data_IF_602758938334
#
_entry.id   IF_602758938334
#
_cell.length_a   1.000
_cell.length_b   1.000
_cell.length_c   1.000
_cell.angle_alpha   90.00
_cell.angle_beta   90.00
_cell.angle_gamma   90.00
#
_symmetry.space_group_name_H-M   'P 1'
#
loop_
_entity.id
_entity.type
_entity.pdbx_description
1 polymer ?
#
# COMPACT_ATOMS: atom_id res chain seq x y z
N UNK A 1 6.70 15.34 -18.76
CA UNK A 1 5.39 15.83 -18.17
C UNK A 1 4.68 15.37 -16.79
N UNK A 2 4.76 14.21 -17.29
CA UNK A 2 4.22 13.41 -15.72
C UNK A 2 4.26 13.30 -14.36
N UNK A 3 6.02 13.53 -14.45
CA UNK A 3 6.53 14.32 -12.98
C UNK A 3 6.07 15.20 -12.78
N UNK A 4 5.99 15.92 -13.31
CA UNK A 4 5.77 18.08 -12.79
C UNK A 4 4.71 17.86 -12.18
N UNK A 5 3.29 17.36 -13.20
CA UNK A 5 2.07 16.85 -12.52
C UNK A 5 1.66 16.64 -11.33
N UNK A 6 2.37 15.13 -11.27
CA UNK A 6 2.55 14.76 -9.69
C UNK A 6 3.75 15.57 -8.87
N UNK A 7 4.00 16.18 -9.00
CA UNK A 7 5.21 17.33 -8.07
C UNK A 7 4.00 18.90 -7.81
N UNK A 8 3.89 18.87 -8.72
CA UNK A 8 2.25 20.01 -8.58
C UNK A 8 1.45 19.45 -7.73
N UNK A 9 0.81 18.60 -7.86
CA UNK A 9 -0.04 17.70 -7.19
C UNK A 9 0.53 17.66 -5.31
N UNK A 10 1.57 17.61 -5.25
CA UNK A 10 1.92 17.10 -3.98
C UNK A 10 2.08 19.13 -2.99
N UNK A 11 2.93 19.54 -3.86
CA UNK A 11 2.90 21.10 -3.81
C UNK A 11 1.98 21.72 -3.66
N UNK A 12 0.76 21.03 -3.95
CA UNK A 12 -0.46 21.70 -4.27
C UNK A 12 -1.45 21.34 -2.42
N UNK A 13 -0.65 19.86 -2.45
CA UNK A 13 -1.34 19.26 -0.98
C UNK A 13 -1.10 19.85 -0.02
N UNK A 14 0.61 20.24 0.28
CA UNK A 14 1.13 20.42 1.13
C UNK A 14 0.93 22.41 1.64
N UNK A 15 0.26 23.58 -0.07
CA UNK A 15 0.08 24.60 0.29
C UNK A 15 -1.64 24.62 0.30
N UNK A 16 -2.43 23.66 0.43
CA UNK A 16 -3.57 23.78 0.47
C UNK A 16 -4.35 24.65 1.63
N UNK A 17 -3.61 24.92 2.92
CA UNK A 17 -3.77 25.67 4.32
C UNK A 17 -2.77 26.76 4.43
N UNK A 18 -2.01 26.75 2.81
CA UNK A 18 -1.12 28.24 2.44
C UNK A 18 -2.50 29.12 2.08
N UNK A 19 -3.17 30.26 2.74
CA UNK A 19 -3.83 30.88 1.76
C UNK A 19 -3.26 31.85 0.76
N UNK A 20 -2.04 32.36 1.43
CA UNK A 20 -0.79 33.41 1.22
C UNK A 20 -0.60 32.70 -0.16
N UNK A 21 0.01 31.48 -0.68
CA UNK A 21 0.10 31.29 -1.63
C UNK A 21 -0.23 31.77 -2.78
N UNK A 22 0.67 32.18 -3.49
CA UNK A 22 0.40 32.32 -4.92
C UNK A 22 0.62 31.67 -6.13
N UNK A 23 -0.23 31.62 -7.20
CA UNK A 23 0.47 30.73 -8.48
C UNK A 23 1.91 30.85 -8.85
N UNK A 24 2.31 32.17 -8.60
CA UNK A 24 4.26 32.28 -8.76
C UNK A 24 4.96 31.50 -7.69
N UNK A 25 4.51 31.33 -6.40
CA UNK A 25 4.73 30.68 -5.16
C UNK A 25 4.67 28.84 -5.66
N UNK A 26 3.60 29.14 -6.04
CA UNK A 26 3.79 27.57 -6.42
C UNK A 26 4.17 26.78 -7.91
N UNK A 27 4.14 28.04 -8.45
CA UNK A 27 5.47 27.55 -9.83
C UNK A 27 6.81 27.56 -9.55
N UNK A 28 7.57 28.17 -8.29
CA UNK A 28 8.47 28.10 -7.91
C UNK A 28 8.82 27.17 -7.31
N UNK A 29 7.98 26.58 -6.59
CA UNK A 29 8.31 25.03 -5.84
C UNK A 29 8.38 23.97 -6.52
N UNK A 30 8.20 24.13 -7.89
CA UNK A 30 8.15 23.09 -8.60
C UNK A 30 9.22 23.66 -9.86
N UNK A 31 10.10 24.67 -9.64
CA UNK A 31 11.01 24.83 -10.94
C UNK A 31 10.30 25.59 -11.82
N UNK A 32 9.70 26.03 -11.85
CA UNK A 32 8.93 26.29 -13.15
C UNK A 32 8.05 27.87 -12.94
N UNK A 33 8.61 28.98 -14.45
CA UNK A 33 7.95 29.57 -14.40
C UNK A 33 6.11 29.48 -14.20
N UNK A 34 5.30 30.86 -14.20
CA UNK A 34 3.73 30.80 -13.97
C UNK A 34 2.96 30.17 -15.15
N UNK A 35 3.83 30.63 -16.19
CA UNK A 35 3.12 30.41 -17.55
C UNK A 35 3.86 29.13 -18.04
N UNK A 36 4.48 27.96 -17.40
CA UNK A 36 4.78 27.24 -17.89
C UNK A 36 3.90 26.06 -17.19
N UNK A 37 3.87 26.80 -15.41
CA UNK A 37 2.55 25.49 -14.87
C UNK A 37 1.58 25.52 -15.10
N UNK A 38 1.31 27.06 -15.69
CA UNK A 38 -0.66 27.08 -16.08
C UNK A 38 -0.43 25.75 -17.53
N UNK A 39 0.51 26.38 -18.61
CA UNK A 39 0.37 25.25 -19.48
C UNK A 39 0.48 23.13 -19.04
N UNK A 40 1.43 23.13 -18.42
CA UNK A 40 1.45 21.85 -17.58
C UNK A 40 0.39 21.29 -17.02
N UNK A 41 0.26 21.87 -16.12
CA UNK A 41 -1.11 21.64 -15.29
C UNK A 41 -2.48 21.27 -16.41
N UNK A 42 -2.51 22.97 -17.07
CA UNK A 42 -3.59 22.89 -17.80
C UNK A 42 -3.90 21.55 -19.04
N UNK A 43 -2.70 21.26 -19.65
CA UNK A 43 -2.56 19.96 -20.87
C UNK A 43 -3.02 18.63 -19.39
N UNK A 44 -2.70 18.66 -18.34
CA UNK A 44 -2.78 17.05 -17.58
C UNK A 44 -3.85 17.05 -16.95
N UNK A 45 -4.17 18.15 -16.10
CA UNK A 45 -5.24 18.02 -15.19
C UNK A 45 -6.96 18.73 -16.05
N UNK A 46 -6.53 19.05 -17.15
CA UNK A 46 -7.71 19.61 -18.31
C UNK A 46 -7.86 21.08 -17.55
N UNK A 47 -8.12 21.54 -16.26
CA UNK A 47 -8.54 22.90 -15.67
C UNK A 47 -7.22 23.63 -15.21
N UNK A 48 -7.00 25.13 -14.74
CA UNK A 48 -5.86 25.96 -14.95
C UNK A 48 -5.37 25.36 -13.19
N UNK A 49 -4.28 25.72 -12.80
CA UNK A 49 -4.41 25.65 -11.55
C UNK A 49 -4.81 26.31 -10.46
N UNK A 50 -4.96 27.21 -10.61
CA UNK A 50 -5.77 28.41 -9.48
C UNK A 50 -7.53 27.89 -10.07
N UNK A 51 -8.03 27.19 -11.04
CA UNK A 51 -9.18 26.70 -10.81
C UNK A 51 -9.25 25.54 -9.99
N UNK A 52 -8.46 24.69 -10.60
CA UNK A 52 -8.02 23.46 -9.74
C UNK A 52 -7.71 23.56 -8.11
N UNK A 53 -7.16 24.39 -7.57
CA UNK A 53 -6.90 24.97 -6.07
C UNK A 53 -8.17 25.23 -5.48
N UNK A 54 -8.97 26.49 -6.33
CA UNK A 54 -10.36 26.48 -5.74
C UNK A 54 -11.40 25.81 -5.33
N UNK A 55 -11.29 24.67 -7.06
CA UNK A 55 -12.16 23.24 -6.42
C UNK A 55 -12.12 22.55 -5.43
N UNK A 56 -11.13 22.00 -5.32
CA UNK A 56 -10.23 21.31 -4.06
C UNK A 56 -10.96 22.05 -2.70
N UNK A 57 -10.48 23.32 -2.35
CA UNK A 57 -11.02 24.29 -1.54
C UNK A 57 -12.26 24.03 -1.50
N UNK A 58 -13.29 24.33 -2.51
CA UNK A 58 -14.65 23.96 -2.12
C UNK A 58 -15.01 22.42 -1.67
N UNK A 59 -14.60 21.38 -2.15
CA UNK A 59 -14.98 20.29 -1.96
C UNK A 59 -14.12 20.22 -0.37
N UNK A 60 -13.28 20.58 0.14
CA UNK A 60 -13.11 20.80 1.40
C UNK A 60 -14.03 21.57 2.04
N UNK A 61 -14.22 22.97 1.90
CA UNK A 61 -15.19 23.26 2.70
C UNK A 61 -16.62 22.69 2.90
N UNK A 62 -17.41 21.73 1.67
CA UNK A 62 -18.17 21.44 2.11
C UNK A 62 -18.07 20.18 3.09
N UNK A 63 -16.73 19.24 3.27
CA UNK A 63 -16.39 18.08 4.01
C UNK A 63 -16.51 19.41 5.33
N UNK A 64 -15.80 20.36 5.66
CA UNK A 64 -16.21 21.08 6.54
C UNK A 64 -17.31 21.70 7.30
N UNK A 65 -18.13 21.94 6.40
CA UNK A 65 -19.77 22.08 6.83
C UNK A 65 -20.64 20.81 7.25
N UNK A 66 -19.94 19.61 7.07
CA UNK A 66 -20.44 18.58 7.45
C UNK A 66 -20.15 18.10 9.22
N UNK A 67 -18.89 18.29 9.19
CA UNK A 67 -18.02 17.85 10.74
C UNK A 67 -18.03 18.57 11.53
N UNK A 68 -17.61 20.28 10.75
CA UNK A 68 -17.71 20.95 11.91
C UNK A 68 -19.07 21.89 12.37
N UNK A 69 -19.40 22.28 13.86
CA UNK A 69 -20.56 22.92 14.00
C UNK A 69 -20.74 24.19 13.97
N UNK A 70 -19.16 24.76 13.55
CA UNK A 70 -18.25 26.25 13.54
C UNK A 70 -19.67 27.00 12.19
N UNK A 71 -19.29 28.33 12.47
CA UNK A 71 -19.95 29.29 11.53
C UNK A 71 -19.75 29.08 10.41
N UNK A 72 -20.44 29.45 8.80
CA UNK A 72 -20.46 29.33 7.59
C UNK A 72 -18.87 30.22 7.29
N UNK A 73 -18.55 31.26 7.92
CA UNK A 73 -17.14 32.35 7.66
C UNK A 73 -16.22 32.23 8.15
N UNK A 74 -16.12 30.94 9.26
CA UNK A 74 -14.48 30.32 9.37
C UNK A 74 -14.96 29.33 8.31
N UNK A 75 -15.26 28.65 7.99
CA UNK A 75 -15.27 28.01 6.73
C UNK A 75 -14.91 28.39 5.42
N UNK A 76 -15.52 29.51 5.40
CA UNK A 76 -15.07 30.15 4.31
C UNK A 76 -13.82 31.12 3.77
N UNK A 77 -13.36 31.39 5.46
CA UNK A 77 -11.94 31.42 5.30
C UNK A 77 -11.24 30.59 5.67
N UNK A 78 -11.50 29.82 5.84
CA UNK A 78 -10.75 28.39 5.65
C UNK A 78 -10.91 27.77 4.12
N UNK A 79 -11.34 28.19 3.23
CA UNK A 79 -11.16 27.68 1.75
C UNK A 79 -10.52 28.98 1.12
N UNK A 80 -10.31 29.99 2.04
CA UNK A 80 -9.67 30.98 1.02
C UNK A 80 -10.53 32.23 0.63
N UNK A 81 -11.73 32.35 1.38
CA UNK A 81 -12.06 33.60 0.85
C UNK A 81 -12.39 34.78 1.39
N UNK A 82 -12.10 35.91 0.62
CA UNK A 82 -11.82 37.21 2.13
C UNK A 82 -13.63 37.48 2.14
N UNK A 83 -14.79 36.86 1.99
CA UNK A 83 -16.03 37.31 2.04
C UNK A 83 -17.07 35.65 2.18
N UNK A 84 -17.76 36.03 3.44
CA UNK A 84 -18.87 35.68 3.06
C UNK A 84 -19.69 34.88 2.15
N UNK A 85 -19.95 36.82 1.18
CA UNK A 85 -20.90 36.50 -0.12
C UNK A 85 -20.25 35.84 -1.15
N UNK A 86 -18.66 35.91 -1.32
CA UNK A 86 -17.69 35.96 -2.42
C UNK A 86 -18.14 33.87 -2.21
N UNK A 87 -18.00 33.10 -0.95
CA UNK A 87 -17.97 32.05 -0.75
C UNK A 87 -19.28 31.29 -1.06
N UNK A 88 -20.30 32.18 -0.62
CA UNK A 88 -21.30 31.63 -1.03
C UNK A 88 -21.83 31.67 -2.27
N UNK A 89 -21.16 32.40 -3.10
CA UNK A 89 -21.86 32.70 -4.36
C UNK A 89 -20.90 31.39 -5.23
N UNK A 90 -19.42 31.32 -5.01
CA UNK A 90 -18.50 30.21 -5.65
C UNK A 90 -19.43 28.88 -4.67
N UNK A 91 -19.86 28.53 -3.76
CA UNK A 91 -20.46 27.42 -3.20
C UNK A 91 -21.76 27.07 -4.23
N UNK A 92 -22.78 28.16 -4.21
CA UNK A 92 -23.79 27.68 -4.86
C UNK A 92 -24.13 27.66 -6.75
N UNK A 93 -22.44 28.06 -6.75
CA UNK A 93 -22.31 27.75 -8.41
C UNK A 93 -21.72 26.41 -8.49
N UNK A 94 -21.25 25.99 -7.46
CA UNK A 94 -20.13 24.38 -7.44
C UNK A 94 -21.49 23.29 -7.20
N UNK A 95 -22.35 23.90 -5.86
CA UNK A 95 -23.02 22.43 -5.45
C UNK A 95 -24.99 22.66 -5.79
N UNK A 96 -25.11 24.03 -6.52
CA UNK A 96 -26.69 24.40 -6.84
C UNK A 96 -27.43 25.06 -5.61
N UNK A 97 -26.81 25.21 -4.47
CA UNK A 97 -27.54 26.09 -3.36
C UNK A 97 -26.33 26.21 -2.39
N UNK A 98 -26.99 27.33 -1.70
CA UNK A 98 -26.11 28.01 -0.60
C UNK A 98 -26.04 26.86 0.40
N UNK A 99 -24.52 27.39 0.99
CA UNK A 99 -23.76 26.41 1.74
C UNK A 99 -24.70 26.05 3.12
N UNK A 100 -25.47 26.98 3.82
CA UNK A 100 -26.37 26.57 4.70
C UNK A 100 -27.53 25.68 4.54
N UNK A 101 -28.19 25.70 3.57
CA UNK A 101 -29.33 25.35 2.85
C UNK A 101 -28.35 23.75 2.33
N UNK A 102 -27.13 23.49 2.00
CA UNK A 102 -26.54 22.35 1.66
C UNK A 102 -26.10 21.68 3.29
N UNK A 103 -25.60 21.82 3.82
CA UNK A 103 -25.34 21.36 5.15
C UNK A 103 -26.67 21.01 5.66
N UNK A 104 -27.93 21.59 5.79
CA UNK A 104 -28.98 20.78 6.09
C UNK A 104 -29.49 19.48 5.71
N UNK A 105 -28.77 19.50 4.37
CA UNK A 105 -29.53 18.50 3.03
C UNK A 105 -28.19 18.46 2.13
N UNK A 106 -27.34 17.69 2.68
CA UNK A 106 -25.73 17.45 1.91
C UNK A 106 -26.36 16.17 0.56
N UNK A 107 -25.73 16.92 -0.37
CA UNK A 107 -25.35 15.95 -1.56
C UNK A 107 -24.30 15.33 -1.41
N UNK A 108 -23.44 15.85 -2.48
CA UNK A 108 -22.27 15.16 -3.02
C UNK A 108 -21.19 16.05 -2.98
N UNK A 109 -20.03 15.83 -1.80
CA UNK A 109 -18.72 16.79 -1.75
C UNK A 109 -18.05 16.91 -2.96
N UNK A 110 -17.82 15.47 -4.24
CA UNK A 110 -16.94 15.88 -5.16
C UNK A 110 -17.31 16.81 -6.03
N UNK A 111 -16.88 17.42 -6.71
CA UNK A 111 -17.28 18.67 -7.70
C UNK A 111 -16.73 17.60 -9.13
N UNK A 112 -17.37 17.54 -9.83
CA UNK A 112 -16.74 17.00 -11.25
C UNK A 112 -16.01 18.09 -12.07
N UNK A 113 -14.73 16.76 -12.62
CA UNK A 113 -13.54 17.30 -12.81
C UNK A 113 -13.00 16.83 -13.82
N UNK A 114 -12.50 17.26 -15.13
CA UNK A 114 -11.50 16.52 -16.14
C UNK A 114 -10.37 15.63 -15.11
N UNK A 115 -9.87 16.57 -14.22
CA UNK A 115 -8.67 15.51 -13.43
C UNK A 115 -9.05 14.74 -13.23
N UNK A 116 -10.02 14.04 -12.67
CA UNK A 116 -10.41 13.31 -11.65
C UNK A 116 -9.68 13.16 -10.12
N UNK A 117 -8.98 14.05 -9.93
CA UNK A 117 -8.33 14.37 -8.61
C UNK A 117 -9.43 15.50 -7.80
N UNK A 118 -9.30 15.02 -6.84
CA UNK A 118 -10.25 15.39 -5.85
C UNK A 118 -9.75 15.76 -3.99
N UNK A 119 -10.60 16.00 -3.43
CA UNK A 119 -10.53 16.34 -1.90
C UNK A 119 -10.91 14.78 -1.30
N UNK A 120 -9.28 14.47 -0.72
CA UNK A 120 -10.05 13.18 0.18
C UNK A 120 -10.29 13.28 1.95
N UNK A 121 -10.78 13.68 2.44
CA UNK A 121 -11.14 13.91 3.85
C UNK A 121 -9.50 12.92 4.38
N UNK A 122 -10.01 13.51 5.72
CA UNK A 122 -9.55 14.60 6.26
C UNK A 122 -9.00 16.15 5.52
N UNK A 123 -7.47 15.54 4.76
CA UNK A 123 -6.34 16.30 4.49
C UNK A 123 -5.77 15.93 3.08
N UNK A 124 -6.25 15.47 2.17
CA UNK A 124 -5.53 14.28 1.26
C UNK A 124 -6.57 14.51 -0.09
N UNK A 125 -5.78 14.21 -0.78
CA UNK A 125 -6.29 14.30 -2.44
C UNK A 125 -5.92 12.67 -2.82
N UNK A 126 -7.28 12.77 -3.44
CA UNK A 126 -7.72 11.47 -4.37
C UNK A 126 -7.05 11.36 -5.62
N UNK A 127 -5.95 10.82 -5.99
CA UNK A 127 -5.75 10.79 -7.52
C UNK A 127 -5.85 9.90 -8.20
N UNK A 128 -6.71 9.72 -9.53
CA UNK A 128 -6.99 8.14 -10.48
C UNK A 128 -5.65 8.07 -10.67
N UNK A 129 -6.04 6.65 -10.89
CA UNK A 129 -4.84 5.96 -11.33
C UNK A 129 -4.33 5.84 -12.75
N UNK A 130 -3.22 6.03 -12.46
CA UNK A 130 -2.45 5.76 -14.26
C UNK A 130 -2.89 4.50 -15.05
N UNK A 131 -2.60 3.33 -13.87
CA UNK A 131 -2.44 1.95 -14.65
C UNK A 131 -3.19 0.98 -13.92
N UNK A 132 -4.47 0.65 -14.59
CA UNK A 132 -5.11 -0.49 -13.35
C UNK A 132 -4.47 -2.10 -12.64
N UNK A 133 -4.97 -1.51 -12.01
CA UNK A 133 -4.68 -2.60 -10.91
C UNK A 133 -5.43 -3.65 -11.04
N UNK A 134 -5.05 -4.69 -11.27
CA UNK A 134 -6.26 -5.97 -11.20
C UNK A 134 -6.36 -6.98 -9.80
N UNK A 135 -7.03 -7.44 -9.50
CA UNK A 135 -7.17 -8.49 -8.12
C UNK A 135 -5.92 -9.44 -8.39
N UNK A 136 -5.55 -9.84 -9.71
CA UNK A 136 -4.80 -10.57 -9.56
C UNK A 136 -3.16 -10.35 -9.56
N UNK A 137 -3.30 -8.47 -10.25
CA UNK A 137 -2.27 -8.19 -10.19
C UNK A 137 -1.32 -7.77 -8.66
N UNK A 138 -2.27 -7.61 -7.89
CA UNK A 138 -2.73 -7.62 -6.43
C UNK A 138 -2.01 -8.93 -5.59
N UNK A 139 -2.49 -10.16 -5.96
CA UNK A 139 -1.93 -10.63 -5.58
C UNK A 139 -0.65 -11.58 -5.60
N UNK A 140 -0.20 -11.00 -6.72
CA UNK A 140 1.08 -11.81 -7.27
C UNK A 140 1.77 -10.94 -6.54
N UNK A 141 1.75 -9.26 -6.68
CA UNK A 141 2.61 -8.80 -5.87
C UNK A 141 2.71 -8.89 -4.54
N UNK A 142 1.79 -9.48 -4.21
CA UNK A 142 1.87 -9.98 -2.30
C UNK A 142 2.49 -11.25 -2.18
N UNK A 143 2.63 -12.07 -3.16
CA UNK A 143 3.58 -12.94 -3.19
C UNK A 143 5.16 -12.71 -3.52
N UNK A 144 5.32 -12.01 -4.53
CA UNK A 144 6.48 -11.32 -5.21
C UNK A 144 7.14 -10.70 -3.98
N UNK A 145 6.30 -9.79 -3.09
CA UNK A 145 6.63 -9.03 -1.85
C UNK A 145 7.28 -10.14 -0.73
N UNK A 146 7.07 -11.30 -0.54
CA UNK A 146 6.45 -12.23 0.78
C UNK A 146 8.33 -12.37 0.26
N UNK A 147 8.77 -12.94 -1.19
CA UNK A 147 9.78 -14.09 -1.63
C UNK A 147 10.95 -13.16 -1.40
N UNK A 148 10.46 -11.55 -1.61
CA UNK A 148 11.47 -10.72 -1.24
C UNK A 148 12.19 -10.64 -0.04
N UNK A 149 11.22 -10.13 0.96
CA UNK A 149 11.36 -9.88 2.19
C UNK A 149 11.30 -11.38 2.96
N UNK A 150 11.00 -12.77 2.79
CA UNK A 150 11.85 -13.52 3.01
C UNK A 150 13.91 -13.29 2.80
N UNK A 151 14.07 -12.70 1.53
CA UNK A 151 15.38 -12.83 1.34
C UNK A 151 16.10 -11.89 1.76
N UNK A 152 15.39 -10.69 2.34
CA UNK A 152 15.57 -9.92 2.89
C UNK A 152 15.93 -9.72 4.49
N UNK A 153 15.51 -11.11 5.30
CA UNK A 153 15.36 -11.46 6.64
C UNK A 153 16.81 -12.70 6.51
N UNK A 154 16.75 -13.44 5.95
CA UNK A 154 18.08 -14.59 5.47
C UNK A 154 19.28 -13.75 5.35
N UNK A 155 19.21 -12.33 4.83
CA UNK A 155 20.33 -11.62 4.64
C UNK A 155 20.87 -11.28 5.58
N UNK A 156 19.99 -10.17 6.94
CA UNK A 156 19.75 -9.99 7.75
C UNK A 156 20.06 -10.80 8.87
N UNK A 157 19.37 -12.12 9.16
CA UNK A 157 19.97 -13.47 9.78
C UNK A 157 21.13 -13.95 9.75
N UNK A 158 21.78 -13.83 8.64
CA UNK A 158 23.24 -14.31 8.23
C UNK A 158 24.35 -13.79 9.23
N UNK A 159 24.00 -12.32 9.69
CA UNK A 159 25.04 -11.57 10.63
C UNK A 159 25.12 -12.46 12.09
N UNK A 160 23.95 -12.77 12.46
CA UNK A 160 23.68 -13.40 13.73
C UNK A 160 24.43 -14.44 13.79
N UNK A 161 24.97 -15.20 15.31
CA UNK A 161 25.21 -15.81 15.81
C UNK A 161 24.45 -17.26 16.25
N UNK A 162 25.11 -18.44 16.12
CA UNK A 162 24.03 -19.60 16.34
C UNK A 162 22.94 -19.04 17.49
N UNK A 163 23.41 -18.78 18.75
CA UNK A 163 22.75 -18.55 20.22
C UNK A 163 21.81 -17.25 19.78
N UNK A 164 22.03 -16.57 19.06
CA UNK A 164 20.74 -15.58 18.78
C UNK A 164 19.68 -16.22 17.46
N UNK A 165 20.48 -16.94 16.83
CA UNK A 165 19.46 -17.59 16.08
C UNK A 165 18.29 -18.65 16.15
N UNK A 166 19.16 -19.08 17.71
CA UNK A 166 18.42 -19.75 18.48
C UNK A 166 17.74 -19.64 19.61
N UNK A 167 18.00 -18.08 19.85
CA UNK A 167 16.92 -17.74 21.14
C UNK A 167 15.42 -18.35 21.02
N UNK A 168 14.77 -18.27 21.79
CA UNK A 168 13.06 -18.67 21.77
C UNK A 168 13.07 -17.67 21.87
N UNK A 169 11.33 -17.28 20.82
CA UNK A 169 10.80 -16.24 20.73
C UNK A 169 9.72 -16.56 21.68
N UNK A 170 9.39 -15.37 22.84
CA UNK A 170 7.97 -15.55 23.95
C UNK A 170 7.14 -15.22 24.06
N UNK A 171 6.75 -14.06 22.85
CA UNK A 171 5.63 -14.18 22.09
C UNK A 171 4.64 -15.16 21.94
N UNK A 172 3.43 -15.65 22.34
CA UNK A 172 2.72 -17.05 21.74
C UNK A 172 1.90 -16.60 21.07
N UNK A 173 1.72 -17.22 19.45
CA UNK A 173 0.71 -17.00 19.07
C UNK A 173 0.13 -18.26 18.93
N UNK A 174 -1.12 -18.55 19.87
CA UNK A 174 -1.80 -20.06 19.92
C UNK A 174 -2.06 -21.01 19.07
N UNK A 175 -1.25 -21.60 19.14
CA UNK A 175 -1.91 -23.10 18.54
C UNK A 175 -0.93 -23.16 16.86
N UNK A 176 0.04 -22.34 16.52
CA UNK A 176 0.63 -21.95 15.10
C UNK A 176 2.39 -22.37 15.51
N UNK A 177 3.39 -22.29 16.25
CA UNK A 177 4.28 -22.56 16.43
C UNK A 177 4.95 -23.01 17.70
N UNK A 178 5.36 -23.74 18.06
CA UNK A 178 5.68 -24.65 19.56
C UNK A 178 6.51 -23.82 20.49
N UNK A 179 7.68 -23.66 19.74
CA UNK A 179 8.81 -23.53 20.32
C UNK A 179 9.45 -22.50 19.54
N UNK A 180 8.64 -20.75 19.06
CA UNK A 180 9.74 -20.54 18.02
C UNK A 180 11.28 -20.21 18.31
N UNK A 181 12.01 -19.62 17.31
CA UNK A 181 12.92 -19.15 17.07
C UNK A 181 13.20 -18.26 15.68
N UNK A 182 14.31 -17.39 15.58
CA UNK A 182 14.52 -16.65 14.50
C UNK A 182 14.79 -17.88 13.24
N UNK A 183 15.44 -19.27 13.42
CA UNK A 183 15.87 -20.02 12.85
C UNK A 183 14.99 -21.14 12.20
N UNK A 184 14.07 -21.59 13.37
CA UNK A 184 13.15 -22.27 13.01
C UNK A 184 11.83 -21.42 12.29
N UNK A 185 11.53 -20.32 12.34
CA UNK A 185 10.67 -19.50 11.96
C UNK A 185 11.13 -19.28 10.36
N UNK A 186 12.28 -18.86 10.22
CA UNK A 186 12.73 -18.83 8.84
C UNK A 186 12.59 -20.03 8.03
N UNK A 187 13.06 -21.17 8.55
CA UNK A 187 13.33 -22.47 7.86
C UNK A 187 11.90 -22.48 7.77
N UNK A 188 11.04 -22.67 8.48
CA UNK A 188 9.30 -22.40 8.08
C UNK A 188 9.02 -21.99 7.22
N UNK A 189 9.05 -20.96 7.19
CA UNK A 189 8.58 -19.87 5.98
C UNK A 189 8.86 -20.60 4.84
N UNK A 190 10.22 -20.42 4.37
CA UNK A 190 10.82 -20.97 3.14
C UNK A 190 10.61 -22.68 2.79
N UNK A 191 10.33 -23.06 3.95
CA UNK A 191 9.68 -24.63 3.79
C UNK A 191 8.27 -24.66 3.45
N UNK A 192 7.02 -23.46 3.62
CA UNK A 192 5.99 -23.31 3.54
C UNK A 192 6.06 -23.43 1.87
N UNK A 193 7.04 -22.55 1.50
CA UNK A 193 7.30 -22.36 -0.18
C UNK A 193 7.41 -23.93 -0.85
N UNK A 194 8.25 -24.58 -0.26
CA UNK A 194 8.85 -25.77 -0.66
C UNK A 194 7.59 -26.72 -0.40
N UNK A 195 6.95 -26.98 0.18
CA UNK A 195 6.06 -28.09 0.31
C UNK A 195 5.04 -28.23 -0.45
N UNK A 196 3.99 -26.55 -0.66
CA UNK A 196 3.01 -25.99 -1.87
C UNK A 196 3.99 -26.59 -3.51
N UNK A 197 5.30 -25.74 -3.63
CA UNK A 197 5.52 -25.98 -4.58
C UNK A 197 5.71 -27.51 -4.87
N UNK A 198 6.39 -28.65 -4.50
CA UNK A 198 6.49 -29.67 -4.37
C UNK A 198 4.90 -30.36 -4.90
N UNK A 199 3.95 -30.20 -3.41
CA UNK A 199 2.41 -30.58 -4.30
C UNK A 199 2.22 -29.95 -5.20
N UNK A 200 1.99 -28.61 -5.85
CA UNK A 200 1.64 -28.40 -7.24
C UNK A 200 2.39 -29.12 -8.48
N UNK A 201 3.90 -29.50 -8.18
CA UNK A 201 4.40 -30.54 -9.23
C UNK A 201 4.09 -31.67 -8.95
N UNK A 202 3.18 -32.80 -8.00
CA UNK A 202 3.06 -33.72 -8.28
C UNK A 202 4.34 -34.59 -6.78
N UNK A 203 5.09 -33.99 -6.43
CA UNK A 203 6.24 -34.21 -5.82
C UNK A 203 6.00 -34.42 -4.17
N UNK A 204 7.27 -35.29 -3.34
CA UNK A 204 7.37 -35.30 -2.22
C UNK A 204 8.18 -34.24 -1.78
N UNK A 205 7.70 -33.89 -0.38
CA UNK A 205 8.49 -32.81 0.33
C UNK A 205 9.17 -33.07 1.61
N UNK A 206 10.42 -33.14 1.70
CA UNK A 206 11.31 -33.58 2.85
C UNK A 206 11.46 -32.68 3.49
N UNK A 207 10.38 -32.96 4.81
CA UNK A 207 10.34 -32.02 5.99
C UNK A 207 11.68 -32.28 7.03
N UNK A 208 12.88 -32.68 7.09
CA UNK A 208 13.52 -32.95 7.83
C UNK A 208 14.72 -32.07 6.97
N UNK A 209 14.63 -31.17 6.17
CA UNK A 209 15.49 -29.85 5.42
C UNK A 209 15.55 -28.95 6.60
N UNK A 210 14.61 -29.26 7.14
CA UNK A 210 14.03 -27.81 8.15
C UNK A 210 14.32 -27.90 9.72
N UNK A 211 15.40 -28.65 9.90
CA UNK A 211 15.75 -29.11 11.33
C UNK A 211 17.08 -28.52 11.13
N UNK A 212 17.53 -27.49 11.73
CA UNK A 212 18.76 -27.13 12.40
C UNK A 212 19.26 -26.40 11.45
N UNK A 213 18.39 -25.70 10.27
CA UNK A 213 19.47 -25.36 9.12
C UNK A 213 20.14 -24.27 8.92
N UNK A 214 21.39 -23.86 8.63
CA UNK A 214 22.10 -22.83 8.39
C UNK A 214 21.14 -22.20 8.03
N UNK A 215 21.21 -20.27 7.83
CA UNK A 215 20.84 -19.43 7.20
C UNK A 215 21.20 -19.13 6.34
N UNK A 216 22.71 -19.79 5.72
CA UNK A 216 23.20 -20.11 4.27
C UNK A 216 22.32 -21.25 3.51
N UNK A 217 22.20 -22.20 3.95
CA UNK A 217 20.82 -23.08 3.36
C UNK A 217 19.68 -22.87 2.83
N UNK A 218 18.85 -21.92 4.05
CA UNK A 218 17.79 -21.51 4.12
C UNK A 218 17.88 -20.68 2.94
N UNK A 219 18.68 -20.02 2.42
CA UNK A 219 18.98 -18.47 1.16
C UNK A 219 19.00 -19.06 0.04
N UNK A 220 20.00 -20.58 -0.04
CA UNK A 220 19.99 -21.44 -1.23
C UNK A 220 18.81 -21.93 -1.78
N UNK A 221 17.98 -22.50 -0.72
CA UNK A 221 16.30 -23.06 -0.63
C UNK A 221 15.81 -21.77 -1.16
N UNK A 222 15.84 -21.07 -0.72
CA UNK A 222 14.77 -19.47 -1.08
C UNK A 222 14.95 -19.37 -2.68
N UNK A 223 16.28 -18.92 -2.77
CA UNK A 223 16.52 -19.04 -4.03
C UNK A 223 16.21 -19.53 -5.35
N UNK A 224 15.73 -21.22 -5.02
CA UNK A 224 15.61 -22.05 -5.90
C UNK A 224 13.74 -22.13 -6.06
N UNK A 225 13.23 -22.05 -4.25
CA UNK A 225 12.00 -21.84 -4.28
C UNK A 225 10.89 -21.03 -4.71
N UNK A 226 11.62 -19.74 -4.30
CA UNK A 226 10.97 -18.65 -4.71
C UNK A 226 10.56 -18.30 -5.76
N UNK A 227 11.26 -18.42 -6.52
CA UNK A 227 10.93 -17.92 -7.97
C UNK A 227 10.49 -18.84 -8.35
N UNK A 228 9.60 -20.15 -8.38
CA UNK A 228 9.20 -21.39 -9.23
C UNK A 228 7.84 -21.11 -8.58
N UNK A 229 7.64 -20.91 -7.04
CA UNK A 229 6.77 -20.74 -6.22
C UNK A 229 5.26 -19.38 -7.13
N UNK A 230 6.52 -18.17 -6.84
CA UNK A 230 6.08 -16.83 -7.54
C UNK A 230 5.60 -17.07 -9.24
N UNK A 231 6.56 -17.96 -9.76
CA UNK A 231 5.73 -18.17 -11.22
C UNK A 231 4.49 -18.98 -11.19
N UNK A 232 4.29 -20.38 -10.39
CA UNK A 232 3.02 -20.78 -10.53
C UNK A 232 2.36 -20.07 -10.18
N UNK A 233 1.91 -19.38 -9.44
CA UNK A 233 0.66 -18.34 -8.85
C UNK A 233 1.35 -17.60 -10.02
N UNK A 234 1.65 -17.20 -10.63
CA UNK A 234 1.57 -16.07 -11.64
C UNK A 234 0.82 -16.66 -12.56
N UNK A 235 0.85 -17.98 -13.08
CA UNK A 235 0.31 -18.94 -14.40
C UNK A 235 -1.16 -19.06 -14.09
N UNK A 236 -1.05 -19.94 -12.20
CA UNK A 236 -2.82 -19.39 -11.55
C UNK A 236 -3.70 -18.45 -12.28
N UNK A 237 -2.80 -17.21 -11.29
CA UNK A 237 -3.53 -15.70 -12.11
C UNK A 237 -3.58 -15.84 -13.03
N UNK A 238 -3.36 -15.99 -14.06
CA UNK A 238 -3.29 -15.26 -15.40
C UNK A 238 -4.35 -16.07 -16.17
N UNK A 239 -4.31 -17.73 -15.71
CA UNK A 239 -5.48 -18.35 -16.25
C UNK A 239 -6.80 -18.66 -15.54
N UNK A 240 -6.66 -17.50 -14.55
CA UNK A 240 -7.89 -17.83 -13.65
C UNK A 240 -7.98 -19.59 -13.17
N UNK A 241 -7.06 -20.29 -12.83
CA UNK A 241 -7.38 -21.50 -11.90
C UNK A 241 -6.93 -21.23 -11.11
N UNK A 242 -7.67 -20.57 -9.97
CA UNK A 242 -7.69 -20.61 -8.41
C UNK A 242 -8.47 -21.10 -7.82
N UNK A 243 -9.40 -21.63 -8.35
CA UNK A 243 -10.55 -22.61 -7.92
C UNK A 243 -10.27 -24.54 -8.27
N UNK A 244 -9.01 -24.40 -9.27
CA UNK A 244 -8.51 -25.66 -8.95
C UNK A 244 -8.08 -26.32 -7.80
N UNK A 245 -8.37 -27.39 -7.75
CA UNK A 245 -8.44 -28.65 -6.74
C UNK A 245 -6.94 -29.16 -6.28
N UNK A 246 -6.10 -28.48 -5.32
CA UNK A 246 -5.00 -29.79 -5.46
C UNK A 246 -5.29 -30.42 -3.73
N UNK A 247 -4.87 -31.64 -4.07
CA UNK A 247 -4.75 -33.10 -3.74
C UNK A 247 -3.53 -33.57 -3.28
N UNK A 248 -3.50 -33.30 -1.38
CA UNK A 248 -2.34 -33.28 -0.87
C UNK A 248 -2.54 -34.69 0.00
N UNK A 249 -1.67 -35.55 -0.54
CA UNK A 249 -1.58 -36.81 0.64
C UNK A 249 -1.45 -36.61 1.39
N UNK A 250 -1.27 -37.39 2.58
CA UNK A 250 -1.05 -37.58 4.08
C UNK A 250 -1.49 -37.99 4.77
N UNK A 251 -1.57 -38.19 6.26
CA UNK A 251 -2.33 -39.27 7.01
C UNK A 251 -3.64 -39.31 6.55
N UNK A 252 -4.70 -38.36 6.15
CA UNK A 252 -5.43 -37.96 5.61
C UNK A 252 -5.55 -37.23 4.24
N UNK A 253 -6.52 -37.83 3.34
CA UNK A 253 -6.11 -37.05 1.83
C UNK A 253 -7.22 -35.59 2.28
N UNK A 254 -6.27 -34.50 2.13
CA UNK A 254 -6.71 -33.26 1.95
C UNK A 254 -6.83 -32.62 0.47
N UNK A 255 -8.09 -31.52 0.38
CA UNK A 255 -8.32 -31.13 -0.98
C UNK A 255 -8.73 -29.73 -0.64
N UNK A 256 -7.74 -29.00 -1.28
CA UNK A 256 -7.61 -27.24 -1.36
C UNK A 256 -7.92 -26.97 -2.65
N UNK A 257 -8.34 -25.15 -2.73
CA UNK A 257 -8.51 -24.52 -3.94
C UNK A 257 -6.68 -24.51 -3.97
N UNK A 258 -6.46 -23.93 -5.12
CA UNK A 258 -5.05 -23.18 -5.20
C UNK A 258 -5.32 -21.84 -4.80
N UNK A 259 -6.50 -21.03 -4.61
CA UNK A 259 -6.71 -19.56 -4.07
C UNK A 259 -6.60 -19.90 -2.85
N UNK A 260 -7.40 -21.23 -1.95
CA UNK A 260 -7.21 -21.48 -0.47
C UNK A 260 -5.43 -21.48 0.00
N UNK A 261 -4.72 -22.24 -1.14
CA UNK A 261 -3.27 -22.56 -0.64
C UNK A 261 -2.56 -21.21 -0.11
N UNK A 262 -3.10 -19.92 -1.20
CA UNK A 262 -2.04 -18.89 -1.56
C UNK A 262 -2.73 -18.02 -0.22
N UNK A 263 -3.76 -17.79 -0.09
CA UNK A 263 -4.56 -17.42 1.30
C UNK A 263 -3.69 -17.94 2.53
N UNK A 264 -3.81 -19.13 2.57
CA UNK A 264 -3.15 -19.74 3.95
C UNK A 264 -1.50 -19.51 3.71
N UNK A 265 -1.20 -19.50 2.57
CA UNK A 265 0.86 -19.11 2.98
C UNK A 265 0.74 -17.74 3.20
N UNK A 266 0.32 -16.81 2.54
CA UNK A 266 0.16 -15.59 2.91
C UNK A 266 -0.13 -15.01 4.18
N UNK A 267 -1.23 -15.27 4.60
CA UNK A 267 -1.53 -15.45 6.09
C UNK A 267 -0.60 -15.79 6.91
N UNK A 268 -0.65 -17.20 7.26
CA UNK A 268 0.31 -17.65 7.81
C UNK A 268 1.54 -17.03 7.84
N UNK A 269 1.96 -16.85 7.09
CA UNK A 269 3.41 -15.98 6.60
C UNK A 269 3.98 -14.66 7.09
N UNK A 270 2.41 -14.11 7.05
CA UNK A 270 2.46 -12.78 7.86
C UNK A 270 2.77 -12.64 9.43
N UNK A 271 2.35 -13.43 9.77
CA UNK A 271 2.40 -13.97 11.10
C UNK A 271 3.88 -13.93 11.61
N UNK A 272 4.16 -15.06 11.04
CA UNK A 272 5.87 -15.44 11.07
C UNK A 272 7.01 -14.27 10.69
N UNK A 273 6.90 -13.60 9.60
CA UNK A 273 7.32 -12.47 9.41
C UNK A 273 7.54 -11.42 10.20
N UNK A 274 6.40 -10.94 10.76
CA UNK A 274 6.35 -10.03 12.08
C UNK A 274 6.76 -10.47 13.28
N UNK A 275 7.11 -11.89 13.66
CA UNK A 275 7.66 -12.11 14.44
C UNK A 275 9.30 -12.72 14.38
N UNK A 276 9.57 -12.36 12.80
CA UNK A 276 10.93 -12.76 13.02
C UNK A 276 11.36 -11.35 12.39
N UNK A 277 10.92 -10.38 12.32
CA UNK A 277 10.99 -8.70 11.95
C UNK A 277 11.36 -8.58 13.52
N UNK A 278 10.18 -8.71 14.64
CA UNK A 278 10.71 -8.47 15.93
C UNK A 278 12.01 -8.79 16.65
N UNK A 279 12.31 -10.39 16.31
CA UNK A 279 13.33 -10.98 16.52
C UNK A 279 14.56 -10.23 16.18
N UNK A 280 14.53 -9.95 14.98
CA UNK A 280 15.68 -9.12 13.86
C UNK A 280 16.04 -8.03 14.85
N UNK A 281 14.77 -7.15 14.81
CA UNK A 281 15.04 -5.72 15.58
C UNK A 281 15.62 -5.88 17.05
N UNK A 282 15.24 -7.05 17.58
CA UNK A 282 15.70 -7.49 18.90
C UNK A 282 17.19 -7.89 19.09
N UNK A 283 17.91 -8.53 18.04
CA UNK A 283 19.30 -8.41 17.87
C UNK A 283 20.02 -7.65 16.98
N UNK A 284 19.48 -6.29 17.07
CA UNK A 284 20.04 -5.25 16.54
C UNK A 284 19.65 -4.96 15.26
N UNK A 285 18.98 -5.94 13.76
CA UNK A 285 18.95 -5.73 12.65
C UNK A 285 17.67 -4.55 12.36
N UNK A 286 17.47 -3.54 12.20
CA UNK A 286 16.26 -2.73 11.92
C UNK A 286 16.55 -2.16 10.67
N UNK A 287 16.67 -2.24 9.71
CA UNK A 287 16.93 -2.17 7.78
C UNK A 287 15.84 -2.71 7.19
N UNK A 288 15.27 -3.54 8.15
CA UNK A 288 13.78 -4.18 7.48
C UNK A 288 12.32 -2.97 7.28
N UNK A 289 12.49 -2.09 7.69
CA UNK A 289 11.31 -1.21 8.24
C UNK A 289 10.20 -1.69 8.33
N UNK A 290 9.56 -2.87 9.15
CA UNK A 290 8.95 -3.35 9.10
C UNK A 290 8.22 -4.31 7.87
N UNK A 291 8.88 -4.61 7.12
CA UNK A 291 8.59 -5.08 5.70
C UNK A 291 7.67 -4.68 5.11
N UNK A 292 7.08 -4.00 5.13
CA UNK A 292 5.90 -2.68 4.72
C UNK A 292 5.63 -2.87 2.97
N UNK A 293 4.89 -3.73 2.56
CA UNK A 293 4.68 -3.82 1.27
C UNK A 293 4.06 -2.24 0.20
N UNK A 294 4.04 -1.59 1.03
CA UNK A 294 3.48 -0.38 0.38
C UNK A 294 5.07 0.55 0.11
N UNK A 295 5.99 0.20 0.91
CA UNK A 295 7.45 0.80 0.44
C UNK A 295 8.10 -0.09 -0.48
N UNK A 296 7.96 -0.83 -0.35
CA UNK A 296 8.72 -1.82 -1.66
C UNK A 296 8.11 -1.76 -3.05
N UNK A 297 6.80 -1.25 -3.31
CA UNK A 297 5.95 -1.65 -3.86
C UNK A 297 5.91 -0.06 -4.56
N UNK A 298 6.14 0.93 -3.93
CA UNK A 298 6.14 2.43 -4.10
C UNK A 298 7.62 2.34 -4.41
N UNK A 299 8.73 2.08 -4.41
CA UNK A 299 10.22 1.65 -5.11
C UNK A 299 10.02 1.20 -6.34
N UNK A 300 9.18 0.13 -6.57
CA UNK A 300 9.26 -0.54 -7.56
C UNK A 300 8.90 -0.10 -8.89
N UNK A 301 7.62 0.58 -9.16
CA UNK A 301 6.48 1.45 -9.95
C UNK A 301 7.17 3.20 -9.97
#
# INVERSE_FOLDING_TARGET
MTDVFAAFVDVLADALDDHEATGIDLAARVQLSRSQLDRVVTAAAGERPGAFRRRILLERSAYRLLTAPGHILDVAVEAGYGSHEAFTRAFSRAYGVAPAAWRGRPDRIRIDAPSGIHFHPPNGLRVPARDKVTSMDLLRTMVDHHVWLLGQMCDQASTLTDDQLDTRIEISVEGIDADPTLRSLLSRLIGQLGMWHAALAGQEYDFSVEQGESVQSMRRRLDEVGPAFAAEVGELCAQNRLDELIVCPGESVEVYTAGAMIAHVITFASYRRTLVAGALHDAGCDDLDSGDPIRWITRTT
#
